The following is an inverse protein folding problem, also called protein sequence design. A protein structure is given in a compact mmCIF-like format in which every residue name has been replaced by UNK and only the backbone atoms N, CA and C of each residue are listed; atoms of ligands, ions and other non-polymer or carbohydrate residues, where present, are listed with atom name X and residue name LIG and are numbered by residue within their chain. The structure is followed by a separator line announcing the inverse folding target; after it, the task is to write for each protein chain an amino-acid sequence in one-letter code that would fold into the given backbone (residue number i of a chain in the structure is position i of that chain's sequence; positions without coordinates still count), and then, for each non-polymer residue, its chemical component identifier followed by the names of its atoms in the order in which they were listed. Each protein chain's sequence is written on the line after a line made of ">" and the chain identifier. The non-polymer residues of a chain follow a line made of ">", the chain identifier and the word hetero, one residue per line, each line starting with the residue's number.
data_IF_322816113645
#
_entry.id   IF_322816113645
#
_cell.length_a   1.000
_cell.length_b   1.000
_cell.length_c   1.000
_cell.angle_alpha   90.00
_cell.angle_beta   90.00
_cell.angle_gamma   90.00
#
_symmetry.space_group_name_H-M   'P 1'
#
loop_
_entity.id
_entity.type
_entity.pdbx_description
1 polymer ?
#
# COMPACT_ATOMS: atom_id res chain seq x y z
N UNK A 1 -26.56 -2.59 17.73
CA UNK A 1 -27.06 -1.74 16.54
C UNK A 1 -27.94 -2.77 15.99
N UNK A 2 -29.01 -2.40 16.10
CA UNK A 2 -30.21 -3.15 15.20
C UNK A 2 -30.58 -3.00 13.88
N UNK A 3 -30.64 -3.50 12.82
CA UNK A 3 -30.82 -3.88 11.29
C UNK A 3 -32.05 -4.37 10.60
N UNK A 4 -32.64 -3.79 9.83
CA UNK A 4 -34.11 -3.99 9.41
C UNK A 4 -33.10 -4.83 8.12
N UNK A 5 -33.99 -6.28 7.67
CA UNK A 5 -33.45 -7.09 6.46
C UNK A 5 -34.78 -6.48 5.89
N UNK A 6 -34.98 -6.41 4.49
CA UNK A 6 -35.84 -6.36 3.57
C UNK A 6 -35.44 -7.49 2.90
N UNK A 7 -36.37 -8.77 2.55
CA UNK A 7 -36.41 -9.83 2.36
C UNK A 7 -37.60 -10.32 1.41
N UNK A 8 -38.18 -10.82 0.35
CA UNK A 8 -39.55 -11.37 0.15
C UNK A 8 -39.34 -13.14 -0.12
N UNK A 9 -40.25 -13.65 -0.68
CA UNK A 9 -40.38 -14.75 -1.34
C UNK A 9 -39.14 -15.58 -2.03
N UNK A 10 -39.22 -14.83 -3.03
CA UNK A 10 -38.35 -14.55 -4.28
C UNK A 10 -36.76 -14.51 -3.55
N UNK A 11 -36.26 -14.07 -2.69
CA UNK A 11 -35.00 -13.72 -2.42
C UNK A 11 -33.97 -14.93 -2.09
N UNK A 12 -33.45 -14.63 -3.22
CA UNK A 12 -31.85 -15.97 -3.43
C UNK A 12 -30.36 -15.85 -2.23
N UNK A 13 -30.45 -14.08 -1.37
CA UNK A 13 -28.96 -13.38 -1.38
C UNK A 13 -29.05 -13.80 0.12
N UNK A 14 -27.79 -14.36 0.78
CA UNK A 14 -27.86 -14.72 1.97
C UNK A 14 -27.89 -13.36 2.85
N UNK A 15 -28.00 -13.67 3.87
CA UNK A 15 -28.24 -12.57 5.30
C UNK A 15 -27.03 -11.09 5.01
N UNK A 16 -25.69 -12.28 4.73
CA UNK A 16 -24.67 -11.62 4.86
C UNK A 16 -24.89 -10.29 3.97
N UNK A 17 -25.08 -11.12 2.23
CA UNK A 17 -25.57 -10.15 1.07
C UNK A 17 -26.05 -9.47 1.35
N UNK A 18 -27.61 -9.37 2.11
CA UNK A 18 -28.40 -8.45 2.28
C UNK A 18 -28.00 -7.04 3.00
N UNK A 19 -26.83 -7.45 4.61
CA UNK A 19 -26.58 -7.02 5.41
C UNK A 19 -25.64 -5.67 4.91
N UNK A 20 -24.23 -6.41 3.82
CA UNK A 20 -23.55 -5.31 3.07
C UNK A 20 -24.23 -4.81 2.01
N UNK A 21 -25.10 -4.78 1.42
CA UNK A 21 -25.90 -3.89 0.17
C UNK A 21 -26.89 -2.85 1.47
N UNK A 22 -26.89 -2.91 2.48
CA UNK A 22 -27.52 -1.73 3.53
C UNK A 22 -25.43 -1.20 4.11
N UNK A 23 -24.52 -1.18 3.57
CA UNK A 23 -23.60 -0.68 3.85
C UNK A 23 -22.24 -1.10 5.18
N UNK A 24 -23.30 -2.28 5.33
CA UNK A 24 -22.42 -3.14 6.87
C UNK A 24 -21.48 -4.41 6.46
N UNK A 25 -20.47 -4.22 7.11
CA UNK A 25 -19.99 -5.70 6.47
C UNK A 25 -19.39 -5.88 8.05
N UNK A 26 -19.15 -7.51 7.34
CA UNK A 26 -19.23 -8.32 8.55
C UNK A 26 -17.83 -9.27 8.55
N UNK A 27 -17.43 -9.56 9.58
CA UNK A 27 -16.39 -10.71 9.16
C UNK A 27 -17.35 -12.15 9.16
N UNK A 28 -16.82 -13.05 8.39
CA UNK A 28 -17.47 -14.26 7.70
C UNK A 28 -15.98 -15.16 7.63
N UNK A 29 -16.26 -15.56 8.87
CA UNK A 29 -14.81 -16.80 8.92
C UNK A 29 -15.29 -17.87 10.02
N UNK A 30 -16.97 -17.70 10.28
CA UNK A 30 -17.11 -19.12 11.33
C UNK A 30 -18.11 -20.06 10.56
N UNK A 31 -18.36 -20.24 9.64
CA UNK A 31 -18.48 -21.19 9.08
C UNK A 31 -19.80 -21.87 9.36
N UNK A 32 -21.11 -20.98 9.84
CA UNK A 32 -22.05 -21.42 10.58
C UNK A 32 -22.34 -21.28 12.69
N UNK A 33 -20.89 -21.52 12.54
CA UNK A 33 -21.26 -21.32 14.36
C UNK A 33 -21.36 -20.35 14.88
N UNK A 34 -21.57 -19.28 14.49
CA UNK A 34 -22.34 -17.96 14.73
C UNK A 34 -21.51 -17.37 15.59
N UNK A 35 -19.92 -17.08 15.44
CA UNK A 35 -19.04 -16.71 16.04
C UNK A 35 -17.87 -16.48 15.36
N UNK A 36 -18.44 -14.93 14.92
CA UNK A 36 -17.15 -14.53 13.61
C UNK A 36 -16.50 -13.40 14.45
N UNK A 37 -14.62 -13.37 14.43
CA UNK A 37 -14.18 -12.37 14.84
C UNK A 37 -13.98 -11.94 16.65
N UNK A 38 -14.17 -13.19 17.24
CA UNK A 38 -14.90 -13.11 18.80
C UNK A 38 -16.00 -12.72 18.83
N UNK A 39 -16.79 -11.97 18.08
CA UNK A 39 -18.63 -11.49 18.68
C UNK A 39 -19.30 -12.63 17.89
N UNK A 40 -20.64 -13.04 19.10
CA UNK A 40 -21.25 -13.80 18.55
C UNK A 40 -22.78 -13.18 17.69
N UNK A 41 -23.17 -13.57 16.77
CA UNK A 41 -23.93 -12.99 15.66
C UNK A 41 -25.20 -13.83 16.23
N UNK A 42 -26.74 -13.26 16.19
CA UNK A 42 -27.48 -13.71 16.32
C UNK A 42 -28.66 -14.37 14.82
N UNK A 43 -27.60 -14.95 14.23
CA UNK A 43 -28.39 -15.03 12.59
C UNK A 43 -26.87 -16.18 12.40
N UNK A 44 -27.49 -17.53 11.30
CA UNK A 44 -26.82 -17.99 10.48
C UNK A 44 -26.03 -17.28 9.40
N UNK A 45 -24.60 -17.16 8.93
CA UNK A 45 -24.22 -15.97 7.65
C UNK A 45 -24.82 -16.54 6.21
N UNK A 46 -24.98 -17.94 6.58
CA UNK A 46 -25.87 -18.70 4.99
C UNK A 46 -27.38 -19.00 4.61
N UNK A 47 -27.94 -17.75 5.74
CA UNK A 47 -29.55 -17.97 6.06
C UNK A 47 -29.67 -17.20 4.61
N UNK A 48 -30.85 -17.50 3.86
CA UNK A 48 -30.91 -16.86 2.98
C UNK A 48 -32.81 -16.53 3.53
N UNK A 49 -33.43 -14.89 3.91
CA UNK A 49 -34.18 -14.35 4.30
C UNK A 49 -35.25 -15.16 3.51
N UNK A 50 -36.46 -15.41 3.74
CA UNK A 50 -37.87 -15.28 2.79
C UNK A 50 -38.74 -14.45 2.76
N UNK A 51 -38.86 -13.75 4.08
CA UNK A 51 -39.42 -12.84 4.60
C UNK A 51 -38.84 -11.70 5.49
N UNK A 52 -39.21 -10.34 5.64
CA UNK A 52 -38.34 -9.00 6.41
C UNK A 52 -38.31 -9.79 8.01
N UNK A 53 -36.68 -9.00 8.39
CA UNK A 53 -36.45 -9.59 9.66
C UNK A 53 -35.73 -8.86 10.11
N UNK A 54 -35.38 -8.63 11.78
CA UNK A 54 -34.36 -7.81 12.08
C UNK A 54 -33.23 -8.63 12.74
N UNK A 55 -32.30 -7.95 12.73
CA UNK A 55 -30.81 -8.33 13.06
C UNK A 55 -30.23 -7.71 13.88
N UNK A 56 -29.35 -7.80 15.18
CA UNK A 56 -28.93 -7.48 15.93
C UNK A 56 -27.44 -7.67 15.47
N UNK A 57 -26.95 -6.40 15.41
CA UNK A 57 -24.98 -6.36 15.33
C UNK A 57 -24.31 -6.17 16.53
N UNK A 58 -23.36 -6.56 17.04
CA UNK A 58 -22.98 -6.26 18.33
C UNK A 58 -22.29 -4.82 18.44
N UNK A 59 -22.63 -4.63 19.35
CA UNK A 59 -22.42 -2.49 19.55
C UNK A 59 -20.56 -2.72 19.32
N UNK A 60 -20.04 -1.75 18.10
CA UNK A 60 -18.30 -2.47 18.20
C UNK A 60 -17.88 -0.52 18.48
N UNK A 61 -18.54 0.21 19.03
CA UNK A 61 -18.43 1.53 20.08
C UNK A 61 -16.63 1.74 20.45
N UNK A 62 -15.99 0.04 21.28
CA UNK A 62 -14.95 0.35 21.34
C UNK A 62 -13.84 -0.06 20.28
N UNK A 63 -14.17 -0.29 18.70
CA UNK A 63 -13.16 -0.44 17.74
C UNK A 63 -12.88 0.14 16.62
N UNK A 64 -12.12 1.24 17.05
CA UNK A 64 -11.52 2.45 16.05
C UNK A 64 -11.28 1.52 14.64
N UNK A 65 -12.25 2.04 13.87
CA UNK A 65 -12.20 1.32 12.40
C UNK A 65 -11.12 1.71 11.87
N UNK A 66 -9.69 0.96 11.22
CA UNK A 66 -8.90 1.98 10.24
C UNK A 66 -9.74 2.42 8.87
N UNK A 67 -9.99 3.51 9.25
CA UNK A 67 -10.64 4.25 7.85
C UNK A 67 -10.32 3.98 6.78
N UNK A 68 -10.35 3.39 5.39
CA UNK A 68 -10.20 3.53 4.57
C UNK A 68 -10.54 4.74 3.57
N UNK A 69 -9.94 5.80 3.95
CA UNK A 69 -9.91 7.14 2.96
C UNK A 69 -10.57 6.63 1.55
N UNK A 70 -10.27 5.86 0.84
CA UNK A 70 -10.29 5.12 -0.19
C UNK A 70 -12.01 4.66 -0.61
N UNK A 71 -12.31 4.25 0.21
CA UNK A 71 -13.58 3.09 0.56
C UNK A 71 -14.56 4.71 1.20
N UNK A 72 -14.23 6.17 1.23
CA UNK A 72 -15.52 7.14 2.03
C UNK A 72 -16.00 7.79 0.85
N UNK A 73 -17.31 7.67 1.01
CA UNK A 73 -17.50 8.80 0.34
C UNK A 73 -17.60 10.00 0.21
N UNK A 74 -17.46 10.70 -1.15
CA UNK A 74 -17.05 12.23 -1.48
C UNK A 74 -18.53 12.82 -1.11
N UNK A 75 -18.66 14.00 -0.05
CA UNK A 75 -19.92 14.55 0.02
C UNK A 75 -19.64 16.07 0.04
N UNK A 76 -20.46 16.59 -0.86
CA UNK A 76 -20.52 18.18 -0.57
C UNK A 76 -20.75 19.04 0.75
N UNK A 77 -19.68 19.93 0.90
CA UNK A 77 -19.61 20.87 2.15
C UNK A 77 -18.78 21.78 2.48
N UNK A 78 -18.20 22.56 3.29
CA UNK A 78 -17.33 23.33 3.71
C UNK A 78 -15.74 22.22 3.94
N UNK A 79 -14.71 22.47 3.91
CA UNK A 79 -13.34 21.88 4.25
C UNK A 79 -12.66 22.80 4.63
N UNK A 80 -11.31 22.89 5.22
CA UNK A 80 -10.79 23.34 5.78
C UNK A 80 -9.26 22.88 6.15
N UNK A 81 -8.90 21.47 5.77
CA UNK A 81 -8.24 20.34 5.96
C UNK A 81 -7.31 19.68 4.64
N UNK A 82 -6.01 19.95 4.14
CA UNK A 82 -5.32 19.34 3.37
C UNK A 82 -4.54 18.08 3.51
N UNK A 83 -4.99 17.20 3.20
CA UNK A 83 -4.14 15.95 3.66
C UNK A 83 -3.07 15.64 2.09
N UNK A 84 -1.53 15.96 2.49
CA UNK A 84 -0.97 15.58 0.83
C UNK A 84 0.06 14.22 1.18
N UNK A 85 -0.23 13.04 0.37
CA UNK A 85 0.76 11.84 0.48
C UNK A 85 1.91 12.29 -0.97
N UNK A 86 2.84 12.56 -0.37
CA UNK A 86 4.28 12.88 -1.39
C UNK A 86 5.03 11.97 -1.50
N UNK A 87 4.65 11.20 -2.46
CA UNK A 87 5.12 10.16 -3.11
C UNK A 87 6.22 10.46 -4.26
N UNK A 88 6.82 10.00 -4.68
CA UNK A 88 7.73 9.70 -5.49
C UNK A 88 7.67 9.85 -7.37
N UNK A 89 7.04 8.68 -7.13
CA UNK A 89 5.92 8.85 -8.46
C UNK A 89 4.22 9.20 -8.83
N UNK A 90 4.18 9.24 -7.26
CA UNK A 90 2.54 9.45 -7.49
C UNK A 90 1.89 10.61 -6.31
N UNK A 91 0.85 11.33 -6.36
CA UNK A 91 1.04 12.70 -5.28
C UNK A 91 -0.24 12.56 -5.43
N UNK A 92 -0.68 11.79 -3.87
CA UNK A 92 -2.21 11.68 -3.80
C UNK A 92 -2.57 13.18 -2.33
N UNK A 93 -3.64 13.64 -2.78
CA UNK A 93 -4.34 14.66 -1.70
C UNK A 93 -6.24 14.29 -1.52
N UNK A 94 -6.10 14.75 -0.56
CA UNK A 94 -7.54 14.52 0.33
C UNK A 94 -8.06 16.37 0.76
N UNK A 95 -8.59 16.06 0.35
CA UNK A 95 -9.49 17.74 1.27
C UNK A 95 -10.77 17.52 1.68
N UNK A 96 -11.22 17.69 3.17
CA UNK A 96 -11.38 16.92 4.47
C UNK A 96 -12.50 18.26 5.47
N UNK A 97 -12.70 17.95 5.91
CA UNK A 97 -13.92 18.70 7.10
C UNK A 97 -13.18 18.12 8.16
N UNK A 98 -11.94 19.15 9.11
CA UNK A 98 -11.54 18.24 10.08
C UNK A 98 -12.19 17.94 11.30
N UNK A 99 -13.20 18.82 11.53
CA UNK A 99 -14.17 18.57 12.43
C UNK A 99 -15.02 17.14 12.71
N UNK A 100 -15.69 16.98 11.58
CA UNK A 100 -17.10 16.24 11.15
C UNK A 100 -15.81 15.35 10.68
N UNK A 101 -14.60 15.54 10.05
CA UNK A 101 -13.68 14.27 9.61
C UNK A 101 -14.40 13.42 8.05
N UNK A 102 -15.33 14.55 7.52
CA UNK A 102 -15.93 14.01 6.21
C UNK A 102 -15.24 14.62 4.95
N UNK A 103 -14.85 13.41 4.02
CA UNK A 103 -13.85 13.64 2.28
C UNK A 103 -15.21 14.41 1.77
N UNK A 104 -14.19 15.30 1.66
CA UNK A 104 -15.02 16.49 0.63
C UNK A 104 -14.24 15.99 -1.02
N UNK A 105 -13.17 15.74 -1.19
CA UNK A 105 -12.34 15.24 -2.28
C UNK A 105 -11.26 14.30 -2.66
N UNK A 106 -10.88 13.57 -3.05
CA UNK A 106 -9.74 12.96 -3.49
C UNK A 106 -9.21 13.36 -4.85
N UNK A 107 -7.84 13.60 -5.26
CA UNK A 107 -7.03 13.59 -6.25
C UNK A 107 -5.94 13.24 -5.98
N UNK A 108 -5.74 11.82 -7.26
CA UNK A 108 -3.99 11.70 -7.13
C UNK A 108 -3.68 12.36 -8.75
N UNK A 109 -2.15 12.32 -8.93
CA UNK A 109 -1.33 13.34 -9.63
C UNK A 109 -0.35 12.56 -9.69
N UNK A 110 0.51 12.45 -11.27
CA UNK A 110 1.65 12.32 -11.24
C UNK A 110 3.13 13.61 -10.97
N UNK A 111 3.87 12.68 -9.96
CA UNK A 111 4.95 13.68 -9.90
C UNK A 111 5.39 14.15 -10.68
N UNK A 112 5.31 15.76 -10.61
CA UNK A 112 6.54 16.62 -11.97
C UNK A 112 7.60 16.52 -11.88
N UNK A 113 8.23 16.56 -10.68
CA UNK A 113 9.73 15.83 -10.66
C UNK A 113 10.16 15.22 -11.13
N UNK A 114 9.16 14.24 -12.00
CA UNK A 114 9.70 13.07 -12.48
C UNK A 114 11.00 13.13 -14.42
N UNK A 115 10.21 14.34 -14.42
CA UNK A 115 11.72 15.11 -15.31
C UNK A 115 12.99 15.00 -14.51
N UNK A 116 13.47 15.53 -13.60
CA UNK A 116 14.58 15.67 -13.41
C UNK A 116 15.30 14.06 -12.46
N UNK A 117 14.85 13.17 -12.34
CA UNK A 117 14.90 11.61 -12.26
C UNK A 117 13.65 11.09 -11.88
N UNK A 118 13.72 9.88 -11.81
CA UNK A 118 12.50 8.77 -12.00
C UNK A 118 12.87 7.89 -10.66
N UNK A 119 13.28 8.30 -9.99
CA UNK A 119 14.08 7.94 -8.51
C UNK A 119 13.88 8.60 -7.61
N UNK A 120 14.25 8.80 -5.89
CA UNK A 120 14.78 9.30 -5.30
C UNK A 120 16.39 9.92 -4.99
N UNK A 121 17.18 8.90 -5.52
CA UNK A 121 18.40 8.87 -6.07
C UNK A 121 19.22 9.93 -6.92
N UNK A 122 18.29 9.40 -8.12
CA UNK A 122 18.52 10.74 -9.24
C UNK A 122 18.05 12.15 -9.11
N UNK A 123 16.87 12.09 -8.36
CA UNK A 123 16.58 13.96 -7.59
C UNK A 123 17.38 14.31 -6.75
N UNK A 124 18.13 13.10 -5.77
CA UNK A 124 18.67 13.83 -4.79
C UNK A 124 20.17 14.51 -5.76
N UNK A 125 20.39 13.19 -6.39
CA UNK A 125 21.81 14.06 -7.38
C UNK A 125 21.61 15.31 -8.25
N UNK A 126 20.10 15.19 -8.90
CA UNK A 126 19.93 16.15 -9.74
C UNK A 126 20.20 17.50 -8.64
N UNK A 127 19.58 17.71 -7.58
CA UNK A 127 19.14 18.33 -6.40
C UNK A 127 21.01 19.06 -6.10
N UNK A 128 22.03 18.17 -6.00
CA UNK A 128 23.17 18.54 -5.62
C UNK A 128 23.96 19.19 -6.51
N UNK A 129 23.73 18.78 -7.94
CA UNK A 129 24.06 19.53 -8.82
C UNK A 129 23.32 20.93 -9.24
N UNK A 130 23.09 21.21 -8.76
CA UNK A 130 22.45 22.94 -8.25
C UNK A 130 21.06 23.03 -8.82
N UNK A 131 20.25 21.91 -9.60
CA UNK A 131 18.68 21.87 -9.71
C UNK A 131 18.08 22.00 -8.04
N UNK A 132 17.91 22.10 -6.90
CA UNK A 132 17.40 22.21 -6.01
C UNK A 132 16.24 23.22 -5.52
N UNK A 133 16.51 24.61 -6.22
CA UNK A 133 15.63 25.45 -6.88
C UNK A 133 14.36 25.02 -7.69
N UNK A 134 14.53 24.19 -8.53
CA UNK A 134 13.78 24.24 -9.47
C UNK A 134 13.19 23.13 -9.00
N UNK A 135 13.49 21.88 -8.84
CA UNK A 135 12.57 20.70 -8.21
C UNK A 135 12.06 21.24 -6.88
N UNK A 136 12.33 22.10 -6.22
CA UNK A 136 11.28 22.71 -5.22
C UNK A 136 10.49 23.96 -5.36
N UNK A 137 10.77 24.83 -7.16
CA UNK A 137 9.92 25.19 -7.66
C UNK A 137 8.34 24.74 -8.12
N UNK A 138 9.43 23.61 -8.59
CA UNK A 138 8.20 22.58 -9.86
C UNK A 138 7.51 21.98 -8.89
N UNK A 139 7.80 21.08 -7.68
CA UNK A 139 6.96 20.88 -6.55
C UNK A 139 5.74 21.58 -5.83
N UNK A 140 6.24 22.57 -5.14
CA UNK A 140 5.67 23.84 -4.80
C UNK A 140 4.12 24.45 -5.61
N UNK A 141 5.11 24.38 -6.98
CA UNK A 141 3.79 24.58 -8.07
C UNK A 141 2.42 23.96 -8.57
N UNK A 142 3.28 22.91 -8.60
CA UNK A 142 1.67 21.55 -8.08
C UNK A 142 1.01 21.55 -7.75
N UNK A 143 1.84 21.85 -6.26
CA UNK A 143 0.62 21.33 -5.25
C UNK A 143 -0.25 22.67 -4.83
N UNK A 144 0.45 23.69 -5.27
CA UNK A 144 -0.73 24.70 -5.37
C UNK A 144 -1.73 24.99 -6.58
N UNK A 145 -1.47 24.35 -7.76
CA UNK A 145 -2.42 23.55 -8.48
C UNK A 145 -3.20 23.28 -8.49
N UNK A 146 -2.71 22.26 -8.05
CA UNK A 146 -3.63 20.90 -7.26
C UNK A 146 -4.42 21.05 -6.31
N UNK A 147 -4.35 21.88 -5.46
CA UNK A 147 -4.90 22.68 -4.37
C UNK A 147 -6.27 23.56 -4.83
N UNK A 148 -5.96 24.34 -5.89
CA UNK A 148 -6.79 25.51 -6.63
C UNK A 148 -8.51 24.20 -7.39
N UNK A 149 -7.74 23.02 -7.85
CA UNK A 149 -8.65 22.43 -8.50
C UNK A 149 -9.17 21.61 -7.27
N UNK A 150 -8.62 21.30 -6.47
CA UNK A 150 -9.39 20.33 -5.14
C UNK A 150 -10.94 21.82 -4.71
N UNK A 151 -10.15 22.96 -3.89
CA UNK A 151 -10.88 24.50 -3.93
C UNK A 151 -12.36 24.14 -4.80
N UNK A 152 -11.93 24.33 -6.16
CA UNK A 152 -12.57 24.86 -7.32
C UNK A 152 -13.77 23.71 -7.22
N UNK A 153 -13.53 22.35 -7.47
CA UNK A 153 -14.35 21.04 -7.72
C UNK A 153 -15.10 21.21 -6.34
N UNK A 154 -15.07 21.13 -5.35
CA UNK A 154 -15.50 21.52 -3.62
C UNK A 154 -16.06 22.86 -3.19
N UNK A 155 -16.27 23.87 -4.38
CA UNK A 155 -16.64 25.36 -4.15
C UNK A 155 -16.27 25.77 -2.98
N UNK A 156 -15.03 25.30 -2.64
CA UNK A 156 -14.33 25.85 -1.15
C UNK A 156 -13.65 27.13 -2.21
N UNK A 157 -13.08 28.33 -1.03
CA UNK A 157 -12.24 29.28 -1.26
C UNK A 157 -11.02 28.45 -1.09
N UNK A 158 -9.60 29.33 -1.58
CA UNK A 158 -8.47 28.58 -0.88
C UNK A 158 -7.97 29.28 0.31
N UNK A 159 -8.45 30.28 0.98
CA UNK A 159 -8.44 30.92 2.36
C UNK A 159 -8.80 30.30 2.72
N UNK A 160 -10.04 29.36 3.21
CA UNK A 160 -10.53 28.21 3.84
C UNK A 160 -9.65 27.64 4.07
N UNK A 161 -8.95 26.82 3.60
CA UNK A 161 -7.68 26.23 4.57
C UNK A 161 -6.93 26.46 5.50
N UNK A 162 -7.46 26.22 6.38
CA UNK A 162 -6.49 26.13 7.97
C UNK A 162 -5.57 25.03 8.20
N UNK A 163 -5.83 24.56 7.82
CA UNK A 163 -4.52 22.88 7.96
C UNK A 163 -3.97 22.23 6.69
N UNK A 164 -2.83 22.07 6.98
CA UNK A 164 -2.15 20.78 5.80
C UNK A 164 -1.39 20.21 6.63
N UNK A 165 -1.61 19.20 6.05
CA UNK A 165 -0.85 17.78 6.90
C UNK A 165 0.03 16.99 5.69
N UNK A 166 1.42 16.72 6.08
CA UNK A 166 2.00 15.78 4.87
C UNK A 166 2.96 14.91 4.81
N UNK A 167 2.60 13.87 4.38
CA UNK A 167 3.63 12.67 4.54
C UNK A 167 4.26 12.41 3.11
N UNK A 168 5.53 11.77 3.41
CA UNK A 168 6.26 11.27 2.06
C UNK A 168 7.49 11.06 2.28
N UNK A 169 8.32 9.90 1.58
CA UNK A 169 9.79 10.13 1.76
C UNK A 169 10.50 11.31 1.75
N UNK A 170 11.85 11.07 3.03
CA UNK A 170 12.70 11.82 3.49
C UNK A 170 12.93 13.17 2.53
N UNK A 171 13.38 12.72 1.31
CA UNK A 171 13.91 13.30 -0.08
C UNK A 171 12.84 14.35 -0.56
N UNK A 172 11.40 13.40 -0.52
CA UNK A 172 10.37 14.61 -1.22
C UNK A 172 10.34 15.64 -0.40
N UNK A 173 10.54 15.50 1.17
CA UNK A 173 9.93 16.43 2.34
C UNK A 173 11.11 17.74 2.52
N UNK A 174 12.50 17.27 2.05
CA UNK A 174 14.06 17.85 1.31
C UNK A 174 13.33 18.68 0.12
N UNK A 175 12.95 18.12 -0.54
CA UNK A 175 12.72 18.64 -2.05
C UNK A 175 11.47 20.07 -2.21
N UNK A 176 10.82 19.38 -1.20
CA UNK A 176 9.64 20.92 -0.38
C UNK A 176 10.26 21.64 -0.25
N UNK A 177 10.44 22.14 0.74
CA UNK A 177 10.97 22.63 1.55
C UNK A 177 12.08 23.15 1.10
N UNK A 178 12.97 22.95 0.47
CA UNK A 178 14.07 23.59 -0.44
C UNK A 178 15.29 23.20 0.36
N UNK A 179 15.18 22.23 1.06
CA UNK A 179 16.15 21.73 2.66
C UNK A 179 17.32 20.98 1.19
N UNK A 180 18.78 21.09 2.13
CA UNK A 180 20.11 20.47 1.50
C UNK A 180 19.80 18.62 1.23
N UNK A 181 19.71 18.15 0.13
CA UNK A 181 19.68 17.12 0.07
C UNK A 181 21.10 15.87 -0.16
N UNK A 182 22.57 17.13 0.22
CA UNK A 182 23.70 16.46 0.28
C UNK A 182 23.93 14.92 1.01
N UNK A 183 23.39 15.05 2.31
CA UNK A 183 23.48 14.27 3.83
C UNK A 183 22.50 13.08 3.16
N UNK A 184 22.00 12.92 2.59
CA UNK A 184 20.89 11.97 1.66
C UNK A 184 21.30 11.04 0.76
N UNK A 185 22.12 11.38 -0.22
CA UNK A 185 23.11 10.85 -1.27
C UNK A 185 24.05 9.88 -0.85
N UNK A 186 24.58 10.31 0.20
CA UNK A 186 26.22 9.67 0.52
C UNK A 186 26.35 9.22 1.77
N UNK A 187 26.52 8.09 2.45
CA UNK A 187 27.09 7.48 3.61
C UNK A 187 27.99 8.46 4.19
N UNK A 188 27.36 8.59 5.31
CA UNK A 188 26.55 7.74 6.37
C UNK A 188 24.66 8.00 6.47
N UNK A 189 24.62 8.88 5.26
CA UNK A 189 23.07 9.14 4.85
C UNK A 189 22.29 9.71 6.18
N UNK A 190 22.72 10.41 6.64
CA UNK A 190 22.29 11.28 7.81
C UNK A 190 21.35 12.25 7.47
N UNK A 191 20.67 12.58 8.09
CA UNK A 191 19.28 13.37 8.82
C UNK A 191 19.77 14.40 10.19
N UNK A 192 18.72 15.75 9.27
CA UNK A 192 18.91 16.66 10.26
C UNK A 192 18.26 17.14 11.37
N UNK A 193 17.19 17.12 10.79
CA UNK A 193 15.71 17.61 12.20
C UNK A 193 14.94 16.32 11.48
N UNK A 194 14.75 15.70 12.24
CA UNK A 194 13.22 14.42 11.95
C UNK A 194 12.32 14.59 12.18
N UNK A 195 12.13 15.29 13.22
CA UNK A 195 10.21 16.18 13.09
C UNK A 195 10.48 17.89 13.47
N UNK A 196 10.18 18.31 11.97
CA UNK A 196 10.08 19.55 11.46
C UNK A 196 8.91 19.95 12.30
N UNK A 197 8.81 21.51 13.02
CA UNK A 197 8.32 22.27 13.44
C UNK A 197 7.02 22.69 12.66
N UNK A 198 5.41 22.57 13.05
CA UNK A 198 4.66 23.12 12.32
C UNK A 198 5.10 24.64 11.34
N UNK A 199 5.11 24.86 10.33
CA UNK A 199 5.05 25.84 9.49
C UNK A 199 3.55 26.49 9.62
N UNK A 200 3.45 27.84 9.59
CA UNK A 200 2.64 28.88 8.92
C UNK A 200 2.92 29.61 7.53
N UNK A 201 1.67 29.32 7.05
CA UNK A 201 2.19 29.72 5.17
C UNK A 201 0.64 30.55 4.80
N UNK A 202 0.65 31.88 5.13
CA UNK A 202 -0.51 33.04 5.59
C UNK A 202 -1.33 32.51 6.37
N UNK A 203 -2.47 31.86 6.35
CA UNK A 203 -3.55 31.47 7.86
C UNK A 203 -3.25 29.78 7.59
N UNK A 204 -2.99 29.40 6.61
CA UNK A 204 -2.82 27.63 6.32
C UNK A 204 -1.80 27.36 7.94
N UNK A 205 -1.70 26.44 8.82
CA UNK A 205 -0.58 25.47 9.48
C UNK A 205 -0.47 24.30 8.16
N UNK A 206 1.08 24.42 8.08
CA UNK A 206 1.65 22.66 7.75
C UNK A 206 2.15 22.11 8.75
N UNK A 207 1.59 20.78 8.46
CA UNK A 207 2.16 19.83 9.77
C UNK A 207 2.90 18.72 8.77
N UNK A 208 4.18 18.19 8.64
CA UNK A 208 4.52 17.31 8.20
C UNK A 208 5.43 15.99 9.20
N UNK A 209 4.46 14.97 8.25
CA UNK A 209 4.79 13.60 9.36
C UNK A 209 6.26 13.83 9.56
N UNK A 210 6.66 12.95 11.19
CA UNK A 210 8.06 13.14 10.85
C UNK A 210 8.73 11.85 10.54
N UNK A 211 9.98 11.93 10.15
CA UNK A 211 10.45 10.63 9.77
C UNK A 211 11.83 10.23 10.36
N UNK A 212 12.25 9.09 10.16
CA UNK A 212 13.58 7.26 10.31
C UNK A 212 14.69 7.71 10.45
N UNK A 213 14.88 7.94 9.22
CA UNK A 213 15.75 7.76 8.40
C UNK A 213 16.13 8.88 7.18
N UNK A 214 17.15 8.61 6.20
CA UNK A 214 17.68 9.06 5.13
C UNK A 214 16.08 8.33 3.63
N UNK A 215 15.84 6.95 4.42
CA UNK A 215 15.13 5.97 3.36
C UNK A 215 14.06 5.62 3.83
N UNK A 216 13.90 6.11 4.97
CA UNK A 216 12.31 5.80 5.56
C UNK A 216 11.59 7.27 5.90
N UNK A 217 10.64 7.58 5.46
CA UNK A 217 9.66 9.29 5.37
C UNK A 217 9.09 9.14 6.74
N UNK A 218 8.51 10.34 6.26
CA UNK A 218 6.93 10.30 7.02
C UNK A 218 5.66 9.96 6.87
N UNK A 219 5.75 9.80 5.13
CA UNK A 219 4.89 8.09 5.10
C UNK A 219 4.51 6.76 6.14
N UNK A 220 5.83 6.47 5.91
CA UNK A 220 6.06 5.26 6.60
C UNK A 220 5.47 5.91 8.46
N UNK A 221 5.72 6.75 8.80
CA UNK A 221 5.34 7.10 10.14
C UNK A 221 4.06 7.24 10.40
N UNK A 222 2.93 7.83 9.36
CA UNK A 222 1.55 8.40 8.82
C UNK A 222 0.83 7.07 8.76
N UNK A 223 1.64 5.93 7.81
CA UNK A 223 1.18 4.52 7.86
C UNK A 223 1.17 3.70 8.98
N UNK A 224 2.11 3.64 9.80
CA UNK A 224 2.16 2.97 11.03
C UNK A 224 1.29 3.42 12.05
N UNK A 225 0.76 4.85 11.97
CA UNK A 225 -0.31 5.11 12.81
C UNK A 225 -1.68 4.32 12.39
N UNK A 226 -1.68 4.42 11.13
CA UNK A 226 -2.90 4.22 10.13
C UNK A 226 -3.48 2.42 10.94
N UNK A 227 -2.29 1.92 10.88
CA UNK A 227 -1.61 0.56 11.21
C UNK A 227 -2.07 0.15 12.57
N UNK A 228 -1.93 1.15 13.97
CA UNK A 228 -1.96 0.56 15.11
C UNK A 228 -0.60 0.38 15.65
N UNK A 229 0.54 0.46 15.16
CA UNK A 229 1.79 -0.37 14.93
C UNK A 229 2.77 0.32 15.92
N UNK A 230 2.54 0.68 17.25
CA UNK A 230 3.31 -0.77 17.60
C UNK A 230 2.16 -1.05 19.03
N UNK A 231 1.33 -0.56 19.16
CA UNK A 231 -0.12 -0.58 20.46
C UNK A 231 -0.38 -2.01 20.39
N UNK A 232 0.12 -3.12 19.54
CA UNK A 232 -0.79 -3.88 19.52
C UNK A 232 0.05 -4.47 20.69
N UNK A 233 1.19 -4.96 20.48
CA UNK A 233 1.76 -5.96 21.51
C UNK A 233 2.55 -7.28 20.20
N UNK A 234 1.58 -7.51 19.03
CA UNK A 234 1.50 -8.56 18.41
C UNK A 234 3.04 -8.40 17.08
N UNK A 235 3.23 -9.67 16.77
CA UNK A 235 4.55 -9.46 16.11
C UNK A 235 3.67 -9.15 14.48
N UNK A 236 4.26 -7.50 14.17
CA UNK A 236 3.58 -7.27 12.64
C UNK A 236 4.48 -6.90 11.60
N UNK A 237 4.23 -7.47 10.51
CA UNK A 237 4.92 -6.95 9.53
C UNK A 237 4.30 -5.90 8.52
N UNK A 238 4.98 -4.42 8.12
CA UNK A 238 4.70 -3.56 7.73
C UNK A 238 5.28 -3.25 6.65
N UNK A 239 4.47 -3.74 5.13
CA UNK A 239 5.57 -3.07 3.95
C UNK A 239 4.59 -2.42 3.04
N UNK A 240 5.43 -1.27 3.06
CA UNK A 240 4.61 -0.21 2.17
C UNK A 240 5.22 -0.60 0.53
N UNK A 241 4.78 -1.31 -0.20
CA UNK A 241 5.27 -1.78 -1.57
C UNK A 241 4.66 -0.80 -2.84
N UNK A 242 6.26 0.50 -2.94
CA UNK A 242 6.02 1.24 -3.90
C UNK A 242 6.83 1.33 -4.69
N UNK A 243 8.09 2.06 -5.53
CA UNK A 243 9.06 2.41 -5.83
C UNK A 243 10.22 1.60 -5.09
N UNK A 244 9.82 2.05 -4.38
CA UNK A 244 10.76 1.28 -3.14
C UNK A 244 9.83 0.58 -2.04
N UNK A 245 10.60 -0.21 -2.02
CA UNK A 245 10.45 -1.84 -0.56
C UNK A 245 10.57 -0.63 0.76
N UNK A 246 9.53 -0.11 1.34
CA UNK A 246 9.90 0.41 2.36
C UNK A 246 9.41 -0.90 3.64
N UNK A 247 9.74 -1.44 4.94
CA UNK A 247 9.35 -2.46 5.68
C UNK A 247 9.39 -2.33 6.91
N UNK A 248 8.90 -2.46 8.18
CA UNK A 248 8.72 -2.05 8.79
C UNK A 248 8.11 -3.22 10.13
N UNK A 249 8.89 -4.26 10.88
CA UNK A 249 8.79 -5.13 11.64
C UNK A 249 8.50 -4.53 13.04
N UNK A 250 7.29 -4.52 13.55
CA UNK A 250 6.93 -4.22 15.08
C UNK A 250 7.30 -5.83 15.75
N UNK A 251 8.20 -6.15 16.91
CA UNK A 251 8.22 -7.07 17.79
C UNK A 251 8.51 -6.16 19.34
N UNK A 252 7.98 -6.86 20.47
CA UNK A 252 7.91 -6.73 21.37
C UNK A 252 7.72 -5.11 21.78
N UNK A 253 7.35 -4.29 20.43
CA UNK A 253 6.63 -2.66 21.04
C UNK A 253 8.29 -2.10 20.19
N UNK A 254 9.26 -2.54 19.78
CA UNK A 254 10.37 -2.11 19.23
C UNK A 254 9.99 -2.29 17.93
N UNK A 255 10.49 -1.27 16.89
CA UNK A 255 10.20 -0.86 15.43
C UNK A 255 11.42 -1.37 14.85
N UNK A 256 11.38 -2.33 13.84
CA UNK A 256 12.70 -2.49 13.08
C UNK A 256 12.18 -1.83 11.81
N UNK A 257 13.29 -1.06 11.46
CA UNK A 257 12.83 -0.35 9.82
C UNK A 257 13.76 -0.32 8.54
N UNK A 258 13.50 -0.77 8.00
CA UNK A 258 14.50 -0.71 6.41
C UNK A 258 13.60 -0.38 5.28
N UNK A 259 14.62 -0.18 4.13
CA UNK A 259 13.90 0.32 2.28
C UNK A 259 15.09 -0.79 1.90
N UNK A 260 13.96 -1.12 0.89
CA UNK A 260 15.14 -1.49 0.01
C UNK A 260 14.43 -1.31 -1.82
N UNK A 261 15.68 -1.28 -2.99
CA UNK A 261 15.62 -0.90 -3.98
C UNK A 261 14.61 -2.29 -4.49
N UNK A 262 13.15 -2.32 -4.51
CA UNK A 262 12.11 -3.24 -4.85
C UNK A 262 12.05 -3.37 -6.32
N UNK A 263 11.65 -2.16 -6.86
CA UNK A 263 11.57 -1.57 -8.42
C UNK A 263 10.18 -1.28 -8.05
N UNK A 264 9.43 -0.37 -9.09
CA UNK A 264 7.97 -0.48 -9.48
C UNK A 264 7.21 -1.79 -10.16
N UNK A 265 7.73 -2.72 -9.82
CA UNK A 265 7.39 -4.31 -10.74
C UNK A 265 6.12 -4.49 -10.17
N UNK A 266 6.06 -4.40 -8.67
CA UNK A 266 4.77 -4.76 -7.74
C UNK A 266 4.12 -3.44 -8.06
N UNK A 267 3.97 -2.73 -8.42
CA UNK A 267 2.84 -1.33 -8.94
C UNK A 267 2.40 -1.44 -10.14
N UNK A 268 2.56 -2.91 -11.14
CA UNK A 268 2.51 -2.92 -12.22
C UNK A 268 3.29 -2.02 -13.14
N UNK A 269 3.74 -0.72 -13.05
CA UNK A 269 4.01 0.54 -13.40
C UNK A 269 5.60 -0.05 -14.16
N UNK A 270 6.03 -0.98 -13.62
CA UNK A 270 7.49 -1.91 -14.58
C UNK A 270 7.23 -3.10 -15.22
N UNK A 271 6.22 -3.46 -15.99
CA UNK A 271 5.95 -4.33 -16.76
C UNK A 271 5.71 -4.16 -17.42
N UNK A 272 5.86 -4.89 -18.67
CA UNK A 272 5.50 -4.80 -20.27
C UNK A 272 4.17 -4.32 -20.47
N UNK A 273 2.85 -4.83 -20.15
CA UNK A 273 1.42 -4.67 -20.04
C UNK A 273 1.27 -4.49 -18.65
N UNK A 274 2.03 -4.12 -17.82
CA UNK A 274 1.31 -3.72 -16.39
C UNK A 274 0.72 -2.63 -16.63
N UNK A 275 -0.03 -2.46 -15.45
CA UNK A 275 -1.21 -1.16 -14.81
C UNK A 275 -1.52 -1.42 -13.48
N UNK A 276 -1.90 -0.06 -12.88
CA UNK A 276 -2.36 -0.26 -11.21
C UNK A 276 -3.10 -1.04 -11.43
N UNK A 277 -3.66 -1.09 -9.88
CA UNK A 277 -4.86 -2.03 -9.03
C UNK A 277 -6.07 -1.17 -9.74
N UNK A 278 -6.75 -1.43 -10.94
CA UNK A 278 -7.83 -0.24 -11.46
C UNK A 278 -8.99 -1.41 -11.87
N UNK A 279 -10.26 -0.72 -11.95
CA UNK A 279 -11.06 -1.55 -13.09
C UNK A 279 -10.36 -2.28 -14.45
N UNK A 280 -10.39 -3.33 -14.62
CA UNK A 280 -9.99 -3.88 -15.78
C UNK A 280 -8.71 -4.62 -15.62
N UNK A 281 -7.89 -4.25 -14.70
CA UNK A 281 -6.61 -4.82 -14.08
C UNK A 281 -6.68 -6.26 -14.51
N UNK A 282 -5.84 -7.06 -14.44
CA UNK A 282 -5.83 -8.79 -14.29
C UNK A 282 -5.37 -8.91 -13.06
N UNK A 283 -5.86 -9.04 -11.89
CA UNK A 283 -5.76 -9.23 -10.66
C UNK A 283 -5.33 -10.85 -9.88
N UNK A 284 -5.65 -11.59 -11.26
CA UNK A 284 -5.13 -12.93 -10.51
C UNK A 284 -5.32 -13.89 -11.86
N UNK A 285 -4.21 -15.54 -12.40
CA UNK A 285 -4.35 -16.03 -12.69
C UNK A 285 -4.28 -17.31 -12.94
N UNK A 286 -5.34 -18.40 -13.31
CA UNK A 286 -5.03 -19.62 -13.52
C UNK A 286 -4.52 -20.17 -14.55
N UNK A 287 -3.12 -20.30 -15.01
CA UNK A 287 -2.42 -21.38 -16.39
C UNK A 287 -3.38 -22.76 -16.81
N UNK A 288 -4.15 -22.92 -17.87
CA UNK A 288 -4.60 -23.73 -18.71
C UNK A 288 -4.52 -24.45 -19.65
N UNK A 289 -4.64 -25.49 -20.31
CA UNK A 289 -4.04 -26.17 -21.44
C UNK A 289 -4.05 -25.05 -22.94
N UNK A 290 -5.09 -24.24 -22.78
CA UNK A 290 -6.02 -23.53 -24.19
C UNK A 290 -5.48 -22.46 -23.86
N UNK A 291 -6.72 -22.26 -22.99
CA UNK A 291 -6.71 -20.29 -22.47
C UNK A 291 -6.38 -20.10 -20.73
N UNK A 292 -5.47 -19.37 -20.58
CA UNK A 292 -5.32 -19.09 -19.15
C UNK A 292 -7.22 -18.54 -18.64
N UNK A 293 -7.37 -18.59 -17.28
CA UNK A 293 -8.23 -18.18 -16.65
C UNK A 293 -7.89 -16.96 -15.64
N UNK A 294 -8.72 -15.87 -16.07
CA UNK A 294 -8.38 -14.77 -15.37
C UNK A 294 -9.65 -13.87 -14.61
N UNK A 295 -9.20 -13.38 -13.77
CA UNK A 295 -9.90 -11.99 -12.81
C UNK A 295 -9.51 -11.08 -12.81
N UNK A 296 -10.35 -10.09 -13.25
CA UNK A 296 -10.26 -8.70 -13.72
C UNK A 296 -11.05 -7.75 -12.25
N UNK A 297 -9.95 -6.76 -12.12
CA UNK A 297 -10.90 -5.86 -10.95
C UNK A 297 -12.27 -5.28 -11.27
N UNK A 298 -13.17 -5.74 -10.57
CA UNK A 298 -14.65 -5.16 -10.72
C UNK A 298 -15.40 -5.97 -12.20
N UNK A 299 -15.02 -7.17 -12.34
CA UNK A 299 -15.48 -8.10 -13.31
C UNK A 299 -15.06 -7.30 -14.63
N UNK A 300 -14.40 -6.24 -14.96
CA UNK A 300 -14.39 -5.30 -16.37
C UNK A 300 -13.13 -5.86 -17.53
N UNK A 301 -13.77 -5.68 -18.33
CA UNK A 301 -12.87 -5.96 -19.84
C UNK A 301 -11.50 -5.92 -19.48
N UNK A 302 -10.04 -6.76 -19.57
CA UNK A 302 -9.13 -6.58 -19.35
C UNK A 302 -7.67 -5.71 -19.58
N UNK A 303 -7.60 -4.87 -19.36
CA UNK A 303 -6.79 -3.73 -19.84
C UNK A 303 -5.06 -3.92 -19.15
N UNK A 304 -4.39 -4.53 -18.48
CA UNK A 304 -3.47 -4.96 -18.32
C UNK A 304 -3.07 -5.78 -17.32
N UNK A 305 -2.36 -6.08 -16.96
CA UNK A 305 -1.62 -6.58 -15.51
C UNK A 305 -1.62 -6.26 -14.17
N UNK A 306 -2.16 -6.03 -13.03
CA UNK A 306 -1.80 -5.60 -12.05
C UNK A 306 -0.68 -6.05 -11.28
N UNK A 307 0.20 -5.62 -9.82
CA UNK A 307 1.08 -6.37 -9.28
C UNK A 307 0.52 -7.73 -8.65
N UNK A 308 -0.82 -7.90 -8.16
CA UNK A 308 -1.37 -8.86 -7.59
C UNK A 308 -2.03 -10.15 -8.70
N UNK A 309 -1.54 -9.33 -9.80
CA UNK A 309 -1.98 -10.85 -11.15
C UNK A 309 -1.09 -11.38 -11.41
N UNK A 310 0.47 -10.08 -10.95
CA UNK A 310 1.89 -10.90 -11.92
C UNK A 310 2.05 -11.66 -10.63
N UNK A 311 2.02 -11.63 -9.31
CA UNK A 311 2.64 -12.65 -8.44
C UNK A 311 2.08 -13.77 -8.42
N UNK A 312 0.26 -13.65 -8.81
CA UNK A 312 -0.85 -14.71 -9.23
C UNK A 312 0.15 -15.56 -10.39
N UNK A 313 0.11 -15.00 -11.31
CA UNK A 313 1.13 -15.64 -12.54
C UNK A 313 2.19 -15.79 -12.50
N UNK A 314 3.26 -15.73 -11.76
CA UNK A 314 4.31 -16.02 -11.28
C UNK A 314 4.59 -17.59 -10.56
N UNK A 315 3.67 -17.74 -9.56
CA UNK A 315 3.27 -18.29 -9.01
C UNK A 315 2.81 -19.30 -9.66
N UNK A 316 1.90 -19.29 -10.78
CA UNK A 316 1.35 -20.62 -11.72
C UNK A 316 2.53 -21.11 -12.52
N UNK A 317 3.69 -20.05 -13.28
CA UNK A 317 4.26 -20.30 -13.75
C UNK A 317 5.09 -21.55 -13.57
N UNK A 318 5.55 -21.45 -11.49
CA UNK A 318 6.73 -22.22 -10.69
C UNK A 318 5.94 -23.35 -10.61
N UNK A 319 4.55 -23.81 -10.29
CA UNK A 319 3.56 -24.45 -10.12
C UNK A 319 3.49 -25.70 -11.57
N UNK A 320 3.62 -25.19 -12.53
CA UNK A 320 3.24 -25.88 -14.14
C UNK A 320 5.05 -25.67 -14.34
N UNK A 321 6.18 -25.49 -14.18
CA UNK A 321 7.39 -25.97 -14.40
C UNK A 321 7.40 -24.67 -15.98
N UNK A 322 6.93 -23.77 -15.90
CA UNK A 322 7.76 -22.55 -16.91
C UNK A 322 9.12 -22.34 -16.99
N UNK A 323 8.86 -22.15 -15.06
CA UNK A 323 9.69 -21.24 -14.60
C UNK A 323 10.61 -22.56 -13.50
N UNK A 324 12.14 -22.98 -13.56
CA UNK A 324 13.09 -23.89 -12.67
C UNK A 324 12.91 -23.34 -11.09
N UNK A 325 12.59 -23.83 -9.93
CA UNK A 325 13.43 -22.91 -8.71
C UNK A 325 14.55 -22.49 -8.49
N UNK A 326 15.42 -22.13 -9.42
CA UNK A 326 16.74 -21.60 -10.14
C UNK A 326 16.70 -20.42 -10.70
N UNK A 327 15.30 -19.99 -11.23
CA UNK A 327 14.33 -19.11 -11.83
C UNK A 327 14.72 -19.20 -13.30
N UNK A 328 15.17 -19.91 -13.71
CA UNK A 328 15.33 -20.60 -15.11
C UNK A 328 14.14 -20.83 -16.03
N UNK A 329 13.83 -20.11 -17.07
CA UNK A 329 12.98 -20.28 -17.71
C UNK A 329 13.15 -21.51 -18.77
N UNK A 330 12.11 -22.59 -19.36
CA UNK A 330 12.22 -24.16 -19.39
C UNK A 330 11.74 -23.41 -21.00
N UNK A 331 11.39 -24.60 -21.89
CA UNK A 331 11.11 -24.45 -23.06
C UNK A 331 9.64 -23.92 -23.19
N UNK A 332 8.94 -24.50 -21.89
CA UNK A 332 7.27 -24.14 -22.37
C UNK A 332 7.18 -22.60 -21.96
N UNK A 333 8.26 -21.94 -21.35
CA UNK A 333 8.14 -20.38 -21.79
C UNK A 333 8.49 -19.81 -22.97
N UNK A 334 7.20 -19.63 -24.00
CA UNK A 334 8.06 -18.89 -25.02
C UNK A 334 8.25 -17.82 -25.44
N UNK A 335 9.59 -17.63 -26.54
CA UNK A 335 11.20 -16.39 -26.96
C UNK A 335 9.97 -15.21 -26.49
N UNK A 336 8.41 -15.09 -27.45
CA UNK A 336 7.53 -14.03 -27.00
C UNK A 336 6.87 -13.56 -25.83
N UNK A 337 6.84 -14.23 -25.38
CA UNK A 337 6.05 -14.45 -23.73
C UNK A 337 5.15 -15.16 -23.67
N UNK A 338 3.99 -14.85 -22.77
CA UNK A 338 2.77 -15.79 -22.65
C UNK A 338 1.71 -14.71 -22.50
N UNK A 339 0.77 -14.69 -24.00
CA UNK A 339 -0.42 -14.04 -24.03
C UNK A 339 -1.50 -14.60 -23.17
N UNK A 340 -1.85 -13.36 -22.09
CA UNK A 340 -2.93 -13.68 -21.29
C UNK A 340 -4.21 -13.07 -21.99
N UNK A 341 -4.54 -11.98 -22.41
CA UNK A 341 -5.68 -11.67 -23.20
C UNK A 341 -5.58 -11.07 -23.95
N UNK A 342 -6.48 -10.30 -24.38
CA UNK A 342 -6.55 -9.11 -25.66
C UNK A 342 -7.33 -7.61 -24.90
N UNK A 343 -6.70 -6.20 -24.88
CA UNK A 343 -7.52 -4.81 -24.28
C UNK A 343 -8.47 -4.77 -25.41
N UNK A 344 -9.24 -3.90 -25.02
CA UNK A 344 -10.60 -3.51 -25.93
C UNK A 344 -10.21 -3.02 -27.23
N UNK A 345 -9.02 -2.25 -27.27
CA UNK A 345 -8.35 -1.94 -28.79
C UNK A 345 -8.06 -3.53 -29.64
N UNK A 346 -8.12 -4.05 -28.81
CA UNK A 346 -7.57 -5.53 -29.74
C UNK A 346 -6.00 -5.72 -29.45
N UNK A 347 -5.11 -4.86 -28.95
CA UNK A 347 -4.04 -5.23 -28.47
C UNK A 347 -3.49 -6.36 -27.15
N UNK A 348 -2.39 -7.28 -27.97
CA UNK A 348 -2.34 -8.33 -26.57
C UNK A 348 -2.13 -7.66 -25.34
N UNK A 349 -2.33 -8.55 -24.83
CA UNK A 349 -1.88 -8.54 -22.85
C UNK A 349 -1.01 -9.38 -22.48
N UNK A 350 0.21 -9.58 -22.94
CA UNK A 350 1.31 -10.30 -23.39
C UNK A 350 2.57 -9.88 -21.82
N UNK A 351 2.63 -11.40 -21.05
CA UNK A 351 4.14 -11.27 -20.14
C UNK A 351 5.06 -11.46 -20.38
N UNK A 352 6.37 -11.32 -20.54
CA UNK A 352 7.42 -11.37 -21.20
C UNK A 352 8.33 -12.01 -19.64
N UNK A 353 9.55 -12.66 -20.92
CA UNK A 353 10.68 -12.70 -19.62
C UNK A 353 11.09 -12.14 -18.78
N UNK A 354 11.01 -10.57 -19.25
CA UNK A 354 12.02 -9.59 -18.56
C UNK A 354 10.84 -8.89 -17.44
N UNK A 355 8.99 -8.94 -17.59
CA UNK A 355 8.46 -9.13 -16.93
C UNK A 355 8.86 -10.13 -15.38
N UNK A 356 9.20 -11.32 -15.68
CA UNK A 356 9.28 -11.84 -14.81
C UNK A 356 10.62 -12.07 -14.01
N UNK A 357 11.77 -11.73 -14.63
CA UNK A 357 12.91 -11.09 -14.02
C UNK A 357 13.18 -9.91 -13.09
N UNK A 358 11.96 -8.71 -13.23
CA UNK A 358 11.78 -7.66 -12.82
C UNK A 358 10.96 -8.01 -11.37
N UNK A 359 9.85 -9.08 -11.33
CA UNK A 359 9.55 -9.51 -10.39
C UNK A 359 10.17 -10.19 -9.55
N UNK A 360 11.02 -11.75 -9.89
CA UNK A 360 12.11 -11.74 -8.99
C UNK A 360 13.00 -10.96 -8.24
N UNK A 361 13.82 -9.82 -8.86
CA UNK A 361 14.64 -9.27 -8.25
C UNK A 361 13.36 -8.57 -7.42
N UNK A 362 12.50 -7.91 -7.74
CA UNK A 362 11.70 -7.02 -6.33
C UNK A 362 11.30 -8.38 -5.24
N UNK A 363 10.94 -9.65 -5.36
CA UNK A 363 10.84 -10.63 -4.67
C UNK A 363 12.29 -10.59 -3.83
N UNK A 364 13.40 -11.10 -4.21
CA UNK A 364 14.85 -10.57 -3.71
C UNK A 364 14.89 -9.84 -2.92
N UNK A 365 14.69 -8.88 -3.54
CA UNK A 365 14.64 -7.22 -2.51
C UNK A 365 13.87 -7.57 -1.11
N UNK A 366 12.93 -7.49 -0.89
CA UNK A 366 12.10 -7.75 0.25
C UNK A 366 11.89 -9.07 0.69
N UNK A 367 12.34 -10.03 0.29
CA UNK A 367 12.27 -11.25 1.35
C UNK A 367 13.96 -11.14 2.07
N UNK A 368 15.27 -10.19 1.53
CA UNK A 368 16.42 -10.07 1.57
C UNK A 368 16.49 -9.36 3.17
N UNK A 369 15.46 -8.23 2.87
CA UNK A 369 15.39 -7.22 3.90
C UNK A 369 14.08 -7.86 4.95
N UNK A 370 13.29 -8.47 5.04
CA UNK A 370 12.30 -8.49 5.74
C UNK A 370 13.27 -9.98 6.97
N UNK A 371 14.25 -10.55 6.05
CA UNK A 371 15.29 -11.74 6.65
C UNK A 371 16.05 -11.12 8.05
N UNK A 372 16.55 -9.88 7.37
CA UNK A 372 17.72 -8.63 8.16
C UNK A 372 16.62 -8.36 9.01
N UNK A 373 15.64 -8.01 8.92
CA UNK A 373 14.90 -7.35 10.07
C UNK A 373 14.64 -8.35 11.19
N UNK A 374 14.03 -9.93 10.90
CA UNK A 374 14.17 -10.85 11.75
C UNK A 374 15.42 -11.06 12.34
N UNK A 375 16.55 -11.31 11.70
CA UNK A 375 18.53 -11.45 12.54
C UNK A 375 18.03 -10.28 13.27
N UNK A 376 17.93 -9.50 13.36
CA UNK A 376 18.61 -8.03 14.05
C UNK A 376 17.39 -7.55 15.57
N UNK A 377 15.91 -8.29 14.95
CA UNK A 377 15.23 -8.40 16.27
C UNK A 377 15.08 -9.67 16.89
N UNK A 378 15.75 -10.87 16.10
CA UNK A 378 15.77 -11.71 17.12
C UNK A 378 14.91 -12.61 17.27
N UNK A 379 13.56 -12.30 16.21
CA UNK A 379 12.10 -13.09 16.05
C UNK A 379 12.35 -14.55 15.69
N UNK A 380 11.85 -15.35 16.25
CA UNK A 380 11.56 -16.59 14.73
C UNK A 380 10.36 -16.70 14.03
N UNK A 381 11.33 -16.84 12.51
CA UNK A 381 10.10 -17.00 11.63
C UNK A 381 8.75 -17.89 11.58
N UNK A 382 9.09 -19.12 12.46
CA UNK A 382 8.23 -19.90 13.37
C UNK A 382 7.03 -18.94 14.20
N UNK A 383 7.28 -17.82 14.54
CA UNK A 383 6.48 -17.28 15.42
C UNK A 383 5.25 -16.85 14.23
N UNK A 384 3.85 -16.66 14.76
CA UNK A 384 2.79 -15.62 13.84
C UNK A 384 2.98 -14.02 13.84
N UNK A 385 3.09 -13.99 12.57
CA UNK A 385 2.49 -12.46 11.96
C UNK A 385 1.36 -12.21 11.44
N UNK A 386 1.25 -11.04 11.69
CA UNK A 386 -0.06 -9.90 11.04
C UNK A 386 1.16 -9.15 10.44
N UNK A 387 0.45 -9.47 8.53
CA UNK A 387 1.02 -8.96 7.41
C UNK A 387 -0.02 -7.23 7.11
N UNK A 388 0.88 -6.36 7.35
CA UNK A 388 -0.17 -5.36 7.19
C UNK A 388 0.49 -4.80 5.98
N UNK A 389 -0.07 -4.71 4.09
CA UNK A 389 0.08 -4.05 3.24
C UNK A 389 -0.32 -2.92 2.91
N UNK A 390 0.45 -1.89 3.03
CA UNK A 390 0.42 -0.44 2.00
C UNK A 390 0.85 -0.13 0.46
N UNK A 391 0.22 0.71 0.18
CA UNK A 391 0.48 1.06 -1.08
C UNK A 391 0.14 0.72 -2.26
N UNK A 392 -0.10 0.92 -3.48
CA UNK A 392 -1.22 1.00 -4.17
C UNK A 392 -1.26 -0.35 -5.18
N UNK A 393 -0.95 -1.36 -4.20
CA UNK A 393 -1.43 -2.63 -4.00
C UNK A 393 -2.95 -2.74 -3.56
N UNK A 394 -3.65 -2.23 -4.63
CA UNK A 394 -5.56 -2.20 -4.32
C UNK A 394 -6.11 -2.82 -4.14
N UNK A 395 -5.17 -4.59 -4.53
CA UNK A 395 -6.10 -5.85 -4.14
C UNK A 395 -5.50 -6.59 -3.84
N UNK A 396 -6.68 -7.98 -3.31
CA UNK A 396 -5.96 -9.06 -2.50
C UNK A 396 -4.92 -9.68 -2.92
N UNK A 397 -3.50 -10.02 -2.34
CA UNK A 397 -2.67 -10.79 -2.33
C UNK A 397 -3.35 -12.24 -1.66
N UNK A 398 -2.52 -13.69 -2.35
CA UNK A 398 -2.84 -15.16 -1.97
C UNK A 398 -1.44 -14.87 -0.92
N UNK A 399 -1.72 -15.25 0.03
CA UNK A 399 -0.72 -16.10 0.91
C UNK A 399 0.05 -16.95 -0.02
N UNK A 400 -1.00 -17.97 -0.02
CA UNK A 400 -0.32 -19.16 -0.71
C UNK A 400 0.85 -18.87 -2.80
N UNK A 401 0.24 -17.85 -2.76
CA UNK A 401 0.77 -17.42 -3.95
C UNK A 401 2.15 -16.51 -3.56
N UNK A 402 1.72 -15.97 -2.47
CA UNK A 402 3.22 -14.87 -2.34
C UNK A 402 3.98 -15.96 -1.28
N UNK A 403 3.68 -17.24 -0.81
CA UNK A 403 4.60 -18.28 -0.08
C UNK A 403 5.22 -18.84 -1.12
N UNK A 404 4.43 -19.44 -2.34
CA UNK A 404 5.35 -20.10 -3.43
C UNK A 404 6.12 -19.49 -4.29
N UNK A 405 5.95 -18.05 -4.48
CA UNK A 405 7.21 -17.33 -4.93
C UNK A 405 8.24 -16.94 -3.66
N UNK A 406 7.93 -17.03 -2.27
CA UNK A 406 9.18 -16.50 -1.38
C UNK A 406 8.89 -15.31 -0.81
N UNK A 407 8.08 -14.43 -1.19
CA UNK A 407 7.88 -12.76 -1.31
C UNK A 407 8.34 -12.68 0.38
N UNK A 408 7.75 -13.38 1.69
CA UNK A 408 7.86 -13.21 2.65
C UNK A 408 8.90 -14.20 3.62
N UNK A 409 9.50 -14.10 2.93
CA UNK A 409 11.12 -15.28 3.10
C UNK A 409 10.34 -16.19 4.07
N UNK A 410 9.55 -17.19 3.88
CA UNK A 410 8.85 -18.41 4.82
C UNK A 410 7.89 -17.94 6.32
N UNK A 411 8.00 -16.77 6.11
CA UNK A 411 6.97 -16.56 7.40
C UNK A 411 5.55 -17.10 7.53
N UNK A 412 5.37 -17.56 8.76
CA UNK A 412 4.49 -17.82 9.15
C UNK A 412 2.87 -16.57 9.43
N UNK A 413 2.33 -16.03 7.97
CA UNK A 413 1.84 -15.19 7.67
C UNK A 413 0.24 -15.74 8.54
N UNK A 414 0.06 -15.48 9.77
CA UNK A 414 -2.01 -15.70 10.00
C UNK A 414 -2.57 -14.98 9.18
N UNK A 415 -2.60 -13.38 8.59
CA UNK A 415 -3.12 -12.76 7.97
C UNK A 415 -2.41 -11.52 7.21
N UNK A 416 -3.24 -11.35 6.39
CA UNK A 416 -2.64 -10.48 5.45
C UNK A 416 -3.80 -9.02 5.59
N UNK A 417 -4.07 -7.41 6.00
CA UNK A 417 -4.25 -6.39 5.52
C UNK A 417 -4.30 -5.60 5.09
N UNK A 418 -4.70 -5.85 3.66
CA UNK A 418 -4.72 -4.43 2.71
C UNK A 418 -5.13 -3.15 3.38
N UNK A 419 -4.13 -2.48 3.41
CA UNK A 419 -4.46 -1.31 3.53
C UNK A 419 -4.64 -0.30 2.76
N UNK A 420 -4.34 -0.14 1.37
CA UNK A 420 -4.23 0.98 0.58
C UNK A 420 -2.98 2.13 0.96
N UNK A 421 -3.95 3.42 0.83
CA UNK A 421 -2.83 4.62 0.61
C UNK A 421 -2.81 4.56 2.51
N UNK A 422 -1.66 4.03 2.91
CA UNK A 422 -1.53 4.01 4.44
C UNK A 422 -1.29 5.87 5.11
N UNK A 423 -0.69 6.30 4.20
CA UNK A 423 0.02 7.70 4.20
C UNK A 423 -1.30 8.58 4.48
N UNK A 424 -2.01 8.86 3.75
CA UNK A 424 -3.35 9.70 3.76
C UNK A 424 -4.58 8.69 4.87
N UNK A 425 -4.29 7.77 5.15
CA UNK A 425 -5.18 6.94 6.55
C UNK A 425 -4.47 7.08 7.54
N UNK A 426 -3.08 7.59 7.46
CA UNK A 426 -2.39 7.86 8.81
C UNK A 426 -2.66 9.75 8.81
N UNK A 427 -2.23 10.50 8.29
CA UNK A 427 -2.70 11.71 8.08
C UNK A 427 -4.10 12.68 8.59
N UNK A 428 -5.04 11.57 8.21
CA UNK A 428 -6.77 11.60 8.57
C UNK A 428 -7.08 11.61 10.19
N UNK A 429 -5.76 10.30 10.69
CA UNK A 429 -6.22 9.84 11.85
C UNK A 429 -5.38 11.03 12.76
N UNK A 430 -4.19 11.41 12.20
CA UNK A 430 -3.36 13.34 13.00
C UNK A 430 -4.43 14.47 12.79
N UNK A 431 -5.26 14.49 11.83
CA UNK A 431 -5.76 15.91 11.20
C UNK A 431 -7.47 15.61 12.13
N UNK A 432 -7.78 14.43 12.27
CA UNK A 432 -9.10 14.13 12.81
C UNK A 432 -9.39 13.93 14.41
N UNK A 433 -8.40 13.02 14.46
CA UNK A 433 -8.48 12.40 15.78
C UNK A 433 -6.84 12.90 16.79
N UNK A 434 -6.49 13.89 16.26
CA UNK A 434 -4.93 14.60 17.10
C UNK A 434 -4.10 13.57 17.38
N UNK A 435 -4.08 12.63 16.77
CA UNK A 435 -2.76 11.33 17.13
C UNK A 435 -1.88 11.62 15.79
N UNK A 436 -0.88 12.19 16.65
CA UNK A 436 0.55 13.00 16.02
C UNK A 436 1.49 11.36 15.73
N UNK A 437 1.86 11.53 14.18
CA UNK A 437 2.58 10.52 13.99
C UNK A 437 3.75 10.22 14.79
N UNK A 438 4.14 9.49 15.41
CA UNK A 438 5.36 9.31 16.42
C UNK A 438 6.58 8.52 15.68
N UNK A 439 7.83 9.54 16.23
CA UNK A 439 9.28 8.63 16.09
C UNK A 439 9.10 8.00 17.21
N UNK A 440 8.88 6.86 17.68
CA UNK A 440 9.18 6.06 19.18
C UNK A 440 10.68 6.07 19.38
N UNK A 441 10.87 6.03 20.62
CA UNK A 441 12.63 5.97 21.25
C UNK A 441 13.07 4.82 20.65
N UNK A 442 11.82 3.73 20.35
CA UNK A 442 12.53 2.49 20.43
C UNK A 442 12.46 2.02 18.49
N UNK A 443 12.58 3.06 18.14
CA UNK A 443 13.03 3.12 16.36
C UNK A 443 14.38 2.60 16.08
N UNK A 444 14.25 1.25 15.29
CA UNK A 444 16.30 1.08 15.03
C UNK A 444 15.94 0.87 13.44
N UNK A 445 16.14 1.88 12.97
CA UNK A 445 16.39 1.97 11.46
C UNK A 445 17.87 1.34 10.96
N UNK A 446 17.68 0.61 10.00
CA UNK A 446 18.70 -0.78 9.49
C UNK A 446 18.82 0.17 8.18
N UNK A 447 20.10 0.04 7.72
CA UNK A 447 20.86 0.49 6.66
C UNK A 447 21.06 -0.81 5.48
N UNK A 448 20.39 -1.25 4.80
CA UNK A 448 20.15 -2.30 4.04
C UNK A 448 21.55 -2.43 3.15
N UNK A 449 21.39 -1.28 2.66
CA UNK A 449 23.01 -0.94 1.36
C UNK A 449 24.23 -1.31 2.35
N UNK A 450 24.16 -1.18 3.46
CA UNK A 450 25.70 -1.14 4.62
C UNK A 450 25.51 -2.44 5.08
N UNK A 451 24.48 -3.27 4.89
CA UNK A 451 24.52 -4.50 5.97
C UNK A 451 24.97 -5.66 5.68
N UNK A 452 26.27 -6.20 6.41
CA UNK A 452 26.94 -7.36 5.40
C UNK A 452 26.28 -8.28 4.88
N UNK A 453 25.10 -8.73 5.75
CA UNK A 453 24.30 -9.89 5.22
C UNK A 453 23.59 -9.66 3.71
N UNK A 454 23.05 -8.43 3.95
CA UNK A 454 22.27 -8.15 2.50
C UNK A 454 21.98 -8.89 1.01
N UNK A 455 23.67 -8.43 0.71
CA UNK A 455 23.80 -9.30 -0.90
C UNK A 455 23.76 -10.44 -0.49
N UNK A 456 24.27 -11.43 0.33
CA UNK A 456 24.51 -12.52 0.78
C UNK A 456 22.97 -13.20 0.55
N UNK A 457 21.71 -12.66 1.53
CA UNK A 457 20.61 -12.85 1.43
C UNK A 457 19.96 -12.39 -0.07
N UNK A 458 19.90 -11.76 -0.38
CA UNK A 458 19.56 -11.09 -0.99
C UNK A 458 19.48 -12.42 -3.03
N UNK A 459 20.84 -12.51 -2.83
CA UNK A 459 21.14 -13.80 -3.84
C UNK A 459 20.39 -14.95 -3.45
N UNK A 460 20.80 -15.06 -2.36
CA UNK A 460 19.33 -16.11 -1.88
C UNK A 460 18.28 -16.48 -1.76
N UNK A 461 17.51 -15.26 -2.25
CA UNK A 461 16.20 -15.16 -2.92
C UNK A 461 16.05 -14.74 -4.20
N UNK A 462 17.21 -15.00 -4.84
CA UNK A 462 16.86 -15.30 -6.43
C UNK A 462 16.45 -16.64 -6.86
N UNK A 463 16.80 -17.43 -5.56
CA UNK A 463 16.08 -18.64 -5.95
C UNK A 463 14.31 -18.74 -5.19
N UNK A 464 13.73 -19.39 -6.47
CA UNK A 464 12.24 -19.84 -5.49
C UNK A 464 12.27 -20.82 -4.39
N UNK A 465 11.17 -20.87 -3.70
CA UNK A 465 11.00 -21.85 -2.84
C UNK A 465 10.69 -23.21 -3.58
N UNK A 466 11.30 -24.64 -3.21
CA UNK A 466 10.58 -26.08 -3.46
C UNK A 466 9.43 -25.89 -3.17
N UNK A 467 8.83 -25.91 -4.23
CA UNK A 467 7.10 -25.80 -4.46
C UNK A 467 6.98 -27.92 -3.98
N UNK A 468 6.74 -28.41 -2.66
CA UNK A 468 6.22 -29.69 -2.50
C UNK A 468 4.70 -29.94 -2.63
#
# INVERSE_FOLDING_TARGET
>A
MNIHIHADAQNTKNILTLIEEQGFSLPCNCHGAHRCNGARYSFDCSLIPKKPMDVSLPDTSDKIQSVSLEKMETSDGTADTLLIDLGTTTIAMAFIDKESGALRQCKTSANPQAHFGSDVISRIQAATHGNLSDLTDCIRKHIKKETALLCQMTHNDISAIRFCYIGGNTTMIHLLFGYDCTSLGHSPFTIKVPSPEPLSIGNCTVYTAPWISAFVGGDITAGLLSCHLPSSGENALFLDLGTNGEMVLNHKGKLYTAATAAGPAFEGNGLSCGCPGISGAISHVVLRSLFPSLRTINNAHPIGICGSGAISLCAELLRKHYVTSDGVLTEKFKTDGIVLSKSPDGKSITFLPEDLRSIQLAIAAIAAGIDILLAESGVSKKESFTLYLGGGFGFHLSIEDCQCIGLFSDLCISEIKVMGNTCLQGLYQWAVYERTPAIQNDCIPLNLGEHPDFQKTYLHHMTFPDIR
#
